data_IF_889710001084
#
_entry.id   IF_889710001084
#
_cell.length_a   1.000
_cell.length_b   1.000
_cell.length_c   1.000
_cell.angle_alpha   90.00
_cell.angle_beta   90.00
_cell.angle_gamma   90.00
#
_symmetry.space_group_name_H-M   'P 1'
#
loop_
_entity.id
_entity.type
_entity.pdbx_description
1 polymer ?
#
# COMPACT_ATOMS: atom_id res chain seq x y z
N UNK A 1 -9.48 -12.13 -13.20
CA UNK A 1 -8.17 -12.34 -12.35
C UNK A 1 -8.06 -11.74 -11.11
N UNK A 2 -7.67 -12.25 -10.23
CA UNK A 2 -7.60 -11.57 -8.66
C UNK A 2 -6.32 -11.02 -8.45
N UNK A 3 -6.17 -10.15 -7.59
CA UNK A 3 -5.18 -9.65 -7.14
C UNK A 3 -5.02 -9.93 -6.19
N UNK A 4 -3.88 -10.30 -5.09
CA UNK A 4 -3.55 -10.43 -3.75
C UNK A 4 -2.78 -9.37 -3.36
N UNK A 5 -3.36 -8.26 -2.42
CA UNK A 5 -2.22 -7.03 -1.78
C UNK A 5 -1.76 -7.71 -0.53
N UNK A 6 -0.91 -7.73 -0.47
CA UNK A 6 0.22 -8.17 0.72
C UNK A 6 0.94 -6.85 0.79
N UNK A 7 0.62 -7.20 2.81
CA UNK A 7 1.75 -6.31 3.37
C UNK A 7 3.29 -6.23 3.39
N UNK A 8 3.79 -5.53 3.68
CA UNK A 8 5.44 -5.35 3.68
C UNK A 8 5.87 -6.41 4.38
N UNK A 9 5.02 -7.01 5.59
CA UNK A 9 5.40 -8.57 6.28
C UNK A 9 4.96 -9.64 5.31
N UNK A 10 4.80 -9.46 3.80
CA UNK A 10 3.83 -10.50 2.81
C UNK A 10 2.60 -11.29 3.56
N UNK A 11 2.19 -10.55 4.75
CA UNK A 11 0.21 -10.54 4.69
C UNK A 11 -0.90 -10.19 4.33
N UNK A 12 -1.39 -11.22 3.58
CA UNK A 12 -2.74 -10.48 3.22
C UNK A 12 -3.32 -9.30 3.59
N UNK A 13 -3.52 -8.33 2.86
CA UNK A 13 -4.11 -6.76 3.40
C UNK A 13 -5.31 -7.17 2.68
N UNK A 14 -5.73 -7.07 1.28
CA UNK A 14 -7.10 -7.16 0.87
C UNK A 14 -6.68 -8.28 -0.35
N UNK A 15 -7.94 -8.97 -0.98
CA UNK A 15 -8.10 -9.79 -2.41
C UNK A 15 -9.27 -8.98 -3.32
N UNK A 16 -8.54 -8.41 -4.00
CA UNK A 16 -9.15 -8.02 -4.91
C UNK A 16 -9.14 -8.42 -6.38
N UNK A 17 -10.20 -8.12 -7.68
CA UNK A 17 -10.75 -8.72 -8.56
C UNK A 17 -10.80 -7.08 -9.55
N UNK A 18 -11.12 -6.09 -8.48
CA UNK A 18 -10.85 -4.50 -9.16
C UNK A 18 -10.27 -3.57 -8.33
N UNK A 19 -8.76 -3.42 -8.65
CA UNK A 19 -7.52 -2.38 -8.11
C UNK A 19 -8.16 -1.45 -8.15
N UNK A 20 -9.31 -0.71 -8.87
CA UNK A 20 -9.24 0.88 -9.38
C UNK A 20 -10.20 0.88 -7.97
N UNK A 21 -11.11 0.25 -7.24
CA UNK A 21 -12.10 0.18 -6.27
C UNK A 21 -11.09 -0.06 -5.53
N UNK A 22 -10.90 -0.80 -5.17
CA UNK A 22 -10.05 -0.88 -3.99
C UNK A 22 -9.36 0.63 -3.70
N UNK A 23 -8.44 1.23 -3.95
CA UNK A 23 -7.56 2.37 -4.03
C UNK A 23 -8.90 3.41 -3.54
N UNK A 24 -9.88 3.65 -4.24
CA UNK A 24 -10.78 4.81 -3.85
C UNK A 24 -11.32 4.48 -2.55
N UNK A 25 -11.95 3.19 -2.19
CA UNK A 25 -12.87 3.02 -0.76
C UNK A 25 -11.81 2.17 0.44
N UNK A 26 -11.08 1.56 -0.01
CA UNK A 26 -10.77 0.52 1.24
C UNK A 26 -9.30 1.00 1.37
N UNK A 27 -7.58 1.35 0.16
CA UNK A 27 -7.18 1.79 0.61
C UNK A 27 -7.06 2.89 2.06
N UNK A 28 -7.98 4.13 1.96
CA UNK A 28 -7.64 5.00 2.96
C UNK A 28 -7.96 4.25 4.40
N UNK A 29 -8.91 2.82 4.72
CA UNK A 29 -8.68 2.44 5.76
C UNK A 29 -7.22 1.74 5.95
N UNK A 30 -7.03 0.86 4.83
CA UNK A 30 -5.60 -0.04 4.93
C UNK A 30 -4.44 1.16 5.10
N UNK A 31 -4.20 2.35 4.91
CA UNK A 31 -3.51 3.38 4.99
C UNK A 31 -2.97 3.56 6.42
N UNK A 32 -4.87 4.37 7.26
CA UNK A 32 -4.29 4.45 8.69
C UNK A 32 -3.96 3.47 9.41
N UNK A 33 -3.99 2.00 9.34
CA UNK A 33 -3.90 0.67 9.90
C UNK A 33 -2.64 0.51 9.63
N UNK A 34 -1.90 0.56 8.29
CA UNK A 34 -0.89 0.50 8.05
C UNK A 34 0.40 1.61 8.87
N UNK A 35 0.13 2.87 8.72
CA UNK A 35 0.94 3.96 9.20
C UNK A 35 1.24 3.72 10.50
N UNK A 36 0.11 3.11 11.05
CA UNK A 36 0.51 3.03 12.40
C UNK A 36 1.58 1.34 13.03
N UNK A 37 1.11 0.51 12.22
CA UNK A 37 2.12 -0.74 12.10
C UNK A 37 3.40 -0.43 11.59
N UNK A 38 3.47 0.33 10.02
CA UNK A 38 4.66 -0.08 9.64
C UNK A 38 4.85 1.64 9.29
N UNK A 39 5.45 2.63 10.22
CA UNK A 39 5.61 4.36 10.01
C UNK A 39 6.94 4.29 9.21
N UNK A 40 7.60 3.35 9.18
CA UNK A 40 9.01 3.45 7.86
C UNK A 40 8.67 3.47 6.69
N UNK A 41 7.42 3.20 6.63
CA UNK A 41 6.87 2.45 5.25
C UNK A 41 6.63 3.78 4.21
N UNK A 42 6.26 4.19 3.24
CA UNK A 42 6.03 5.10 2.73
C UNK A 42 4.29 4.83 2.36
N UNK A 43 2.97 5.51 2.91
CA UNK A 43 1.89 5.48 2.76
C UNK A 43 1.72 6.99 2.22
N UNK A 44 1.30 6.58 0.56
CA UNK A 44 0.63 8.38 -0.12
C UNK A 44 -0.70 8.28 0.13
N UNK A 45 -0.86 9.69 0.85
CA UNK A 45 -2.57 10.10 0.70
C UNK A 45 -3.14 10.00 -0.83
N UNK A 46 -2.35 9.75 -2.34
CA UNK A 46 -3.14 9.81 -3.03
C UNK A 46 -1.87 9.00 -3.69
N UNK A 47 -2.71 7.68 -3.48
CA UNK A 47 -2.05 5.99 -4.42
C UNK A 47 -2.33 6.36 -5.62
N UNK A 48 -2.85 6.92 -6.33
CA UNK A 48 -3.25 6.41 -7.75
C UNK A 48 -1.92 7.37 -8.33
N UNK A 49 -1.60 8.32 -8.25
CA UNK A 49 -0.43 9.47 -8.37
C UNK A 49 1.03 9.17 -8.14
N UNK A 50 0.95 8.46 -6.70
CA UNK A 50 2.57 8.15 -5.88
C UNK A 50 3.32 6.98 -6.97
N UNK A 51 4.53 7.67 -6.80
CA UNK A 51 5.86 6.96 -7.50
C UNK A 51 5.86 5.81 -6.24
N UNK A 52 6.26 4.72 -7.41
CA UNK A 52 6.11 2.94 -7.50
C UNK A 52 7.45 3.35 -6.54
N UNK A 53 7.93 3.31 -5.35
CA UNK A 53 9.49 2.63 -4.58
C UNK A 53 9.08 1.58 -4.20
N UNK A 54 10.58 1.43 -3.99
CA UNK A 54 10.79 -0.21 -3.28
C UNK A 54 11.83 0.48 -1.81
N UNK A 55 11.01 -0.38 -1.05
CA UNK A 55 11.82 -0.33 0.76
C UNK A 55 11.10 0.60 1.43
N UNK A 56 11.68 1.47 2.36
CA UNK A 56 11.30 2.30 3.25
C UNK A 56 11.89 3.46 2.99
N UNK A 57 11.64 4.79 3.55
CA UNK A 57 11.57 6.42 2.95
C UNK A 57 13.19 6.71 2.93
N UNK A 58 14.05 5.36 3.48
CA UNK A 58 15.40 5.74 3.59
C UNK A 58 16.55 5.34 2.47
N UNK A 59 15.79 4.80 1.48
CA UNK A 59 16.78 3.84 0.72
C UNK A 59 16.86 4.77 -0.60
N UNK A 60 17.92 5.63 -0.55
CA UNK A 60 18.33 6.14 -1.99
C UNK A 60 18.56 5.14 -2.85
N UNK A 61 17.95 5.22 -4.52
CA UNK A 61 18.05 4.53 -5.46
C UNK A 61 19.40 4.71 -5.85
N UNK A 62 20.24 3.39 -5.80
CA UNK A 62 21.21 3.06 -6.15
C UNK A 62 21.53 3.11 -7.53
#
# INVERSE_FOLDING_TARGET
>A
MVIHLLSPAQRPLAVTADLASFWQNAYPEVCKDMRGRYPKHPWPDDPLTAQAQQGTKKRPAR
#
